data_IF_535583555463
#
_entry.id   IF_535583555463
#
_cell.length_a   1.000
_cell.length_b   1.000
_cell.length_c   1.000
_cell.angle_alpha   90.00
_cell.angle_beta   90.00
_cell.angle_gamma   90.00
#
_symmetry.space_group_name_H-M   'P 1'
#
loop_
_entity.id
_entity.type
_entity.pdbx_description
1 polymer ?
#
# COMPACT_ATOMS: atom_id res chain seq x y z
N UNK A 1 36.94 17.21 -5.26
CA UNK A 1 36.85 16.08 -4.55
C UNK A 1 35.24 16.13 -5.11
N UNK A 2 35.52 14.96 -5.79
CA UNK A 2 34.72 14.24 -6.61
C UNK A 2 34.05 13.24 -5.80
N UNK A 3 32.68 13.47 -5.60
CA UNK A 3 31.43 12.61 -4.85
C UNK A 3 30.86 11.95 -6.41
N UNK A 4 30.58 10.74 -6.80
CA UNK A 4 30.37 10.41 -8.14
C UNK A 4 28.53 10.64 -7.38
N UNK A 5 27.54 10.63 -8.39
CA UNK A 5 26.89 10.76 -8.78
C UNK A 5 26.33 9.03 -8.03
N UNK A 6 24.93 8.86 -7.15
CA UNK A 6 24.52 7.87 -6.81
C UNK A 6 23.01 7.67 -7.55
N UNK A 7 22.36 6.78 -8.33
CA UNK A 7 21.20 6.61 -8.68
C UNK A 7 20.65 5.19 -8.24
N UNK A 8 19.86 4.74 -7.86
CA UNK A 8 19.19 3.73 -7.36
C UNK A 8 17.97 3.46 -7.85
N UNK A 9 17.51 2.05 -8.37
CA UNK A 9 16.34 1.52 -8.37
C UNK A 9 15.86 0.24 -7.63
N UNK A 10 14.54 0.40 -7.46
CA UNK A 10 14.06 -0.39 -6.48
C UNK A 10 13.17 -1.46 -7.44
N UNK A 11 12.80 -2.33 -7.21
CA UNK A 11 12.28 -3.87 -7.15
C UNK A 11 11.43 -4.06 -6.04
N UNK A 12 9.79 -3.98 -5.94
CA UNK A 12 8.79 -4.43 -4.98
C UNK A 12 8.49 -5.51 -5.44
N UNK A 13 8.44 -6.91 -5.79
CA UNK A 13 7.49 -8.51 -5.91
C UNK A 13 7.18 -8.38 -4.35
N UNK A 14 5.63 -8.11 -4.59
CA UNK A 14 4.78 -8.79 -4.14
C UNK A 14 3.29 -7.84 -4.27
N UNK A 15 2.52 -8.29 -5.12
CA UNK A 15 1.17 -7.80 -5.66
C UNK A 15 1.42 -7.04 -6.71
N UNK A 16 1.69 -7.77 -7.99
CA UNK A 16 1.70 -6.94 -9.97
C UNK A 16 2.91 -6.04 -9.84
N UNK A 17 3.78 -6.63 -10.43
CA UNK A 17 5.29 -5.44 -10.46
C UNK A 17 5.19 -4.96 -12.41
N UNK A 18 5.72 -4.04 -12.44
CA UNK A 18 6.52 -2.91 -11.50
C UNK A 18 6.55 -1.50 -12.82
N UNK A 19 6.22 -0.73 -11.63
CA UNK A 19 6.60 0.67 -12.02
C UNK A 19 8.37 1.08 -11.64
N UNK A 20 9.16 1.13 -11.84
CA UNK A 20 10.71 0.90 -11.83
C UNK A 20 10.77 2.35 -11.46
N UNK A 21 10.66 3.38 -10.23
CA UNK A 21 11.24 4.30 -10.08
C UNK A 21 12.77 4.48 -9.37
N UNK A 22 13.50 5.51 -9.83
CA UNK A 22 15.02 5.41 -9.54
C UNK A 22 14.98 6.72 -8.90
N UNK A 23 16.03 7.16 -7.93
CA UNK A 23 16.00 8.27 -7.15
C UNK A 23 17.68 8.81 -8.21
N UNK A 24 17.37 9.81 -8.98
CA UNK A 24 18.42 10.24 -9.09
C UNK A 24 19.44 11.57 -8.56
N UNK A 25 20.53 11.74 -7.69
CA UNK A 25 20.80 12.46 -6.96
C UNK A 25 22.27 12.74 -7.99
N UNK A 26 22.17 14.41 -8.20
CA UNK A 26 23.33 14.92 -8.93
C UNK A 26 24.20 16.25 -7.44
N UNK A 27 25.18 15.55 -7.24
CA UNK A 27 25.96 16.01 -6.52
C UNK A 27 26.60 17.65 -6.70
N UNK A 28 26.67 17.81 -7.77
CA UNK A 28 26.83 19.60 -8.25
C UNK A 28 26.17 19.97 -9.36
N UNK A 29 24.92 20.11 -8.71
CA UNK A 29 23.62 20.38 -9.85
C UNK A 29 23.67 20.03 -11.12
N UNK A 30 22.24 20.26 -11.68
CA UNK A 30 21.98 19.68 -13.30
C UNK A 30 22.89 20.38 -13.88
N UNK A 31 23.17 21.81 -13.92
CA UNK A 31 23.78 22.73 -14.43
C UNK A 31 24.39 23.83 -13.69
N UNK A 32 24.99 24.85 -14.62
CA UNK A 32 25.38 25.72 -14.06
C UNK A 32 24.79 26.94 -13.07
N UNK A 33 23.17 27.00 -12.89
CA UNK A 33 21.94 27.92 -12.37
C UNK A 33 22.28 26.80 -10.96
N UNK A 34 22.64 25.80 -10.38
CA UNK A 34 22.35 24.49 -9.80
C UNK A 34 23.84 24.11 -9.11
N UNK A 35 25.27 24.92 -9.39
CA UNK A 35 26.05 23.88 -9.09
C UNK A 35 26.57 24.35 -7.73
N UNK A 36 25.68 25.30 -7.02
CA UNK A 36 26.00 25.26 -5.66
C UNK A 36 24.73 24.61 -4.99
N UNK A 37 24.26 23.98 -5.46
CA UNK A 37 23.35 22.90 -4.73
C UNK A 37 23.49 21.44 -5.07
N UNK A 38 23.01 20.38 -4.16
CA UNK A 38 22.83 19.26 -4.77
C UNK A 38 21.69 19.21 -5.15
N UNK A 39 21.14 18.45 -6.36
CA UNK A 39 19.93 18.48 -6.90
C UNK A 39 19.26 17.02 -6.86
N UNK A 40 18.20 16.84 -6.78
CA UNK A 40 17.30 15.20 -6.25
C UNK A 40 16.45 15.11 -7.63
N UNK A 41 16.26 14.27 -8.49
CA UNK A 41 15.26 14.04 -9.46
C UNK A 41 15.16 12.18 -8.79
N UNK A 42 13.42 12.47 -9.27
CA UNK A 42 12.65 10.95 -9.67
C UNK A 42 12.68 10.16 -10.93
N UNK A 43 13.14 9.38 -11.34
CA UNK A 43 12.87 8.88 -12.61
C UNK A 43 12.36 7.28 -13.20
N UNK A 44 10.99 7.45 -14.12
CA UNK A 44 10.57 6.37 -14.49
C UNK A 44 11.29 5.83 -15.26
N UNK A 45 12.27 4.45 -15.22
CA UNK A 45 12.83 3.42 -15.73
C UNK A 45 12.15 2.42 -16.50
N UNK A 46 11.05 1.86 -16.04
CA UNK A 46 10.15 0.67 -17.12
C UNK A 46 8.67 1.25 -16.09
N UNK A 47 7.69 0.91 -16.94
CA UNK A 47 6.58 0.75 -16.66
C UNK A 47 5.80 0.44 -17.15
N UNK A 48 4.40 -0.33 -16.95
CA UNK A 48 3.70 -1.21 -17.36
C UNK A 48 2.14 -0.87 -17.90
N UNK A 49 2.69 0.83 -17.72
CA UNK A 49 1.63 1.73 -18.18
C UNK A 49 2.18 2.72 -19.20
N UNK A 50 1.16 3.22 -19.46
CA UNK A 50 1.83 4.57 -20.33
C UNK A 50 2.55 5.84 -19.85
N UNK A 51 1.73 6.13 -18.72
CA UNK A 51 2.65 6.82 -17.25
C UNK A 51 2.19 6.66 -16.32
N UNK A 52 2.84 6.96 -15.28
CA UNK A 52 2.32 7.12 -13.87
C UNK A 52 2.41 8.32 -13.63
N UNK A 53 1.39 8.83 -12.74
CA UNK A 53 1.40 10.11 -11.74
C UNK A 53 1.44 10.02 -10.67
N UNK A 54 2.67 10.90 -10.59
CA UNK A 54 2.70 10.38 -8.74
C UNK A 54 3.22 12.51 -8.22
N UNK A 55 2.88 12.44 -6.76
CA UNK A 55 4.07 13.04 -6.03
C UNK A 55 5.10 12.90 -5.21
N UNK A 56 6.39 13.29 -5.45
CA UNK A 56 6.92 13.10 -4.45
C UNK A 56 8.07 13.89 -3.51
N UNK A 57 8.53 13.49 -2.33
CA UNK A 57 9.10 14.51 -1.79
C UNK A 57 10.11 13.76 -0.80
N UNK A 58 11.64 14.71 -1.19
CA UNK A 58 13.17 14.26 -0.61
C UNK A 58 12.91 14.97 0.90
N UNK A 59 13.81 14.37 1.61
CA UNK A 59 14.02 15.21 2.91
C UNK A 59 15.10 14.12 3.41
N UNK A 60 16.47 15.16 4.14
CA UNK A 60 17.98 14.40 4.30
C UNK A 60 17.31 13.60 6.00
N UNK A 61 18.14 12.71 6.24
CA UNK A 61 18.02 12.02 7.93
C UNK A 61 19.31 12.31 8.86
N UNK A 62 18.61 13.30 9.57
CA UNK A 62 19.86 13.31 10.55
C UNK A 62 20.36 12.54 11.18
N UNK A 63 21.69 12.43 12.38
CA UNK A 63 22.05 11.24 12.82
C UNK A 63 20.89 10.55 13.68
N UNK A 64 19.69 11.03 14.17
CA UNK A 64 18.95 10.35 14.90
C UNK A 64 17.97 10.12 14.31
N UNK A 65 17.71 9.76 12.94
CA UNK A 65 17.24 9.66 11.76
C UNK A 65 15.79 10.11 11.56
N UNK A 66 15.47 11.39 12.13
CA UNK A 66 14.29 12.22 11.68
C UNK A 66 14.66 13.07 10.48
N UNK A 67 13.58 13.00 9.96
CA UNK A 67 13.04 13.73 8.47
C UNK A 67 13.93 15.51 8.97
N UNK A 68 14.73 15.92 8.21
CA UNK A 68 15.23 17.58 7.58
C UNK A 68 14.99 17.40 6.66
N UNK A 69 15.38 19.06 5.98
CA UNK A 69 15.15 19.74 5.07
C UNK A 69 14.59 19.04 3.57
N UNK A 70 13.01 18.97 4.25
CA UNK A 70 12.32 18.37 3.19
C UNK A 70 12.02 19.50 2.29
N UNK A 71 11.79 18.98 1.04
CA UNK A 71 10.86 19.21 -0.05
C UNK A 71 9.85 18.22 -0.62
N UNK A 72 8.46 18.74 -0.96
CA UNK A 72 7.92 18.06 -1.61
C UNK A 72 6.85 18.74 -3.21
N UNK A 73 7.03 17.96 -3.82
CA UNK A 73 5.97 18.17 -5.20
C UNK A 73 4.76 19.11 -4.74
N UNK A 74 4.72 19.65 -5.34
CA UNK A 74 3.56 20.81 -5.39
C UNK A 74 2.31 20.35 -5.85
N UNK A 75 2.48 19.42 -6.76
CA UNK A 75 1.42 18.83 -7.15
C UNK A 75 1.78 17.07 -8.02
N UNK A 76 0.92 16.19 -8.49
CA UNK A 76 1.07 15.01 -9.12
C UNK A 76 1.68 15.28 -10.19
N UNK A 77 2.90 14.97 -10.59
CA UNK A 77 3.75 15.20 -12.04
C UNK A 77 3.92 13.82 -12.71
N UNK A 78 3.11 13.79 -13.87
CA UNK A 78 3.58 12.56 -14.90
C UNK A 78 4.42 12.31 -15.56
N UNK A 79 4.93 11.34 -15.07
CA UNK A 79 6.27 10.14 -15.12
C UNK A 79 5.83 9.48 -16.28
N UNK A 80 7.02 9.52 -17.21
CA UNK A 80 6.44 8.88 -18.64
C UNK A 80 8.20 8.03 -18.62
N UNK A 81 8.41 6.66 -19.15
CA UNK A 81 9.27 6.09 -19.23
C UNK A 81 10.66 7.21 -19.61
N UNK A 82 11.64 7.02 -19.11
CA UNK A 82 13.33 8.00 -19.30
C UNK A 82 12.79 9.05 -18.99
N UNK A 83 11.75 9.77 -18.22
CA UNK A 83 11.45 11.21 -17.94
C UNK A 83 11.81 11.65 -16.53
N UNK A 84 12.18 12.28 -15.79
CA UNK A 84 12.43 12.56 -14.62
C UNK A 84 11.79 13.92 -13.77
N UNK A 85 11.11 14.18 -12.54
CA UNK A 85 11.04 14.73 -11.60
C UNK A 85 11.66 15.34 -10.48
N UNK A 86 12.18 16.67 -10.17
CA UNK A 86 13.00 16.90 -8.65
C UNK A 86 12.77 17.83 -8.75
N UNK A 87 13.90 18.36 -7.35
CA UNK A 87 14.38 19.47 -7.58
C UNK A 87 15.83 20.04 -7.54
N UNK A 88 16.33 21.13 -8.59
CA UNK A 88 16.99 21.23 -9.40
C UNK A 88 18.00 21.92 -8.38
N UNK A 89 17.11 22.79 -6.95
CA UNK A 89 17.78 23.14 -6.11
C UNK A 89 17.49 23.02 -4.88
N UNK A 90 17.81 21.41 -4.24
CA UNK A 90 17.09 20.76 -2.98
C UNK A 90 17.99 21.55 -1.89
N UNK A 91 19.09 20.90 -1.55
CA UNK A 91 20.21 21.98 -0.61
C UNK A 91 21.46 22.63 -1.40
N UNK A 92 21.90 23.75 -0.69
CA UNK A 92 22.91 24.31 -0.73
C UNK A 92 24.17 23.25 -0.58
N UNK A 93 25.45 23.66 -1.37
CA UNK A 93 26.49 22.25 -0.90
C UNK A 93 27.45 22.77 0.58
N UNK A 94 27.17 24.10 0.84
CA UNK A 94 28.10 24.65 1.55
C UNK A 94 27.40 24.47 2.77
N UNK A 95 26.05 24.36 2.82
CA UNK A 95 25.28 23.76 3.94
C UNK A 95 25.18 22.63 4.30
N UNK A 96 25.10 21.32 3.12
CA UNK A 96 24.98 20.38 3.63
C UNK A 96 26.77 19.86 4.44
N UNK A 97 27.99 20.28 3.74
CA UNK A 97 28.71 20.37 4.43
C UNK A 97 29.73 20.83 5.41
N UNK A 98 28.96 21.89 5.98
CA UNK A 98 29.00 22.27 6.92
C UNK A 98 28.70 21.25 8.35
N UNK A 99 29.53 21.04 8.65
CA UNK A 99 29.42 19.72 10.17
C UNK A 99 28.24 20.57 11.41
N UNK A 100 28.43 21.69 11.32
CA UNK A 100 27.38 22.15 12.75
C UNK A 100 26.14 21.90 11.77
N UNK A 101 25.60 21.51 10.96
CA UNK A 101 24.38 21.60 10.57
C UNK A 101 23.81 19.36 10.48
N UNK A 102 25.22 19.22 10.80
CA UNK A 102 24.62 17.56 11.51
C UNK A 102 23.81 16.32 10.38
N UNK A 103 24.10 17.46 9.37
CA UNK A 103 23.00 16.63 7.93
C UNK A 103 24.26 15.29 7.42
N UNK A 104 25.22 15.12 8.08
CA UNK A 104 26.38 14.33 7.60
C UNK A 104 26.68 13.38 8.71
N UNK A 105 26.39 12.61 9.37
CA UNK A 105 26.68 11.70 10.52
C UNK A 105 27.68 10.57 9.89
N UNK A 106 28.94 10.63 10.28
CA UNK A 106 30.08 9.78 9.81
C UNK A 106 30.41 10.06 8.56
N UNK A 107 29.93 11.40 7.92
CA UNK A 107 30.36 11.48 6.74
C UNK A 107 29.45 11.19 5.56
N UNK A 108 27.90 10.44 6.07
CA UNK A 108 27.16 9.83 5.40
C UNK A 108 25.70 10.74 5.06
N UNK A 109 25.81 11.22 3.91
CA UNK A 109 24.79 11.72 2.86
C UNK A 109 23.13 10.74 3.33
N UNK A 110 22.42 10.59 4.24
CA UNK A 110 21.21 9.79 4.46
C UNK A 110 19.74 10.69 3.39
N UNK A 111 19.55 10.34 2.53
CA UNK A 111 18.23 10.94 1.64
C UNK A 111 17.04 9.97 2.13
N UNK A 112 16.19 10.49 2.39
CA UNK A 112 14.85 10.03 2.18
C UNK A 112 13.73 10.18 0.98
N UNK A 113 12.90 9.44 0.42
CA UNK A 113 11.86 9.62 -0.70
C UNK A 113 11.03 9.00 -0.37
N UNK A 114 10.03 9.66 -0.50
CA UNK A 114 8.69 9.23 -0.25
C UNK A 114 7.70 9.59 -1.87
N UNK A 115 7.07 8.45 -2.27
CA UNK A 115 6.40 9.00 -3.72
C UNK A 115 5.20 8.16 -3.04
N UNK A 116 4.14 8.94 -4.17
CA UNK A 116 2.23 9.34 -3.53
C UNK A 116 2.18 8.97 -5.35
N UNK A 117 1.47 7.75 -5.55
CA UNK A 117 1.19 7.28 -6.89
C UNK A 117 -0.43 7.83 -6.71
N UNK A 118 -0.19 8.58 -7.82
CA UNK A 118 -2.37 9.15 -8.53
C UNK A 118 -2.70 8.23 -9.24
N UNK A 119 -4.02 7.77 -9.06
CA UNK A 119 -4.25 6.57 -9.95
C UNK A 119 -4.49 7.68 -11.35
N UNK A 120 -4.88 7.19 -12.85
CA UNK A 120 -5.10 7.77 -13.77
C UNK A 120 -6.90 7.19 -13.82
N UNK A 121 -7.60 8.47 -13.66
CA UNK A 121 -8.87 8.23 -13.68
C UNK A 121 -9.07 7.72 -15.66
N UNK A 122 -9.89 7.01 -15.57
CA UNK A 122 -10.17 6.81 -17.23
C UNK A 122 -9.84 5.42 -17.50
N UNK A 123 -10.12 4.28 -17.24
CA UNK A 123 -11.51 2.96 -17.69
C UNK A 123 -11.45 2.13 -16.64
N UNK A 124 -12.98 2.01 -16.61
CA UNK A 124 -13.47 0.51 -15.09
C UNK A 124 -12.70 0.28 -14.26
N UNK A 125 -13.47 0.11 -13.33
CA UNK A 125 -13.25 -0.06 -11.48
C UNK A 125 -12.56 1.43 -11.31
N UNK A 126 -13.06 2.43 -10.49
CA UNK A 126 -12.35 3.35 -9.66
C UNK A 126 -12.19 2.61 -8.35
N UNK A 127 -11.11 2.36 -8.23
CA UNK A 127 -9.81 2.88 -7.20
C UNK A 127 -9.23 3.75 -7.39
N UNK A 128 -9.23 4.96 -6.28
CA UNK A 128 -8.13 5.54 -6.55
C UNK A 128 -7.67 5.66 -4.99
N UNK A 129 -7.36 4.25 -4.79
CA UNK A 129 -6.27 4.16 -3.63
C UNK A 129 -5.02 5.32 -3.81
N UNK A 130 -4.66 6.02 -3.16
CA UNK A 130 -3.20 6.55 -3.09
C UNK A 130 -2.48 5.79 -2.38
N UNK A 131 -1.97 4.74 -2.67
CA UNK A 131 -1.29 3.84 -1.93
C UNK A 131 0.00 4.59 -1.53
N UNK A 132 -0.42 5.11 -0.17
CA UNK A 132 0.68 5.91 0.80
C UNK A 132 1.85 4.77 1.34
N UNK A 133 2.92 4.41 -0.09
CA UNK A 133 4.03 3.83 -0.37
C UNK A 133 4.52 4.53 1.73
N UNK A 134 4.10 3.65 2.88
CA UNK A 134 5.32 4.28 4.01
C UNK A 134 6.64 3.24 4.09
N UNK A 135 7.35 3.46 3.36
CA UNK A 135 8.43 2.85 3.20
C UNK A 135 9.23 1.85 2.65
N UNK A 136 9.65 1.99 1.51
CA UNK A 136 10.76 0.79 0.71
C UNK A 136 11.91 1.00 1.39
N UNK A 137 12.83 0.01 1.47
CA UNK A 137 13.97 -0.27 2.16
C UNK A 137 14.92 0.65 1.80
N UNK A 138 15.92 1.82 1.94
CA UNK A 138 16.66 2.75 1.41
C UNK A 138 18.23 1.66 1.09
N UNK A 139 18.82 2.24 -0.21
CA UNK A 139 20.19 1.79 -0.33
C UNK A 139 21.43 2.92 0.20
N UNK A 140 22.27 2.25 0.62
CA UNK A 140 23.53 3.50 1.09
C UNK A 140 24.37 2.80 0.49
N UNK A 141 25.12 3.96 -0.05
CA UNK A 141 26.11 3.88 -0.87
C UNK A 141 27.29 4.57 0.15
N UNK A 142 28.66 4.07 -0.09
CA UNK A 142 29.74 4.58 1.00
C UNK A 142 30.75 4.33 -0.65
N UNK A 143 31.28 5.48 -1.10
CA UNK A 143 31.85 6.13 -2.48
C UNK A 143 33.70 5.71 -1.87
N UNK A 144 34.07 5.69 -0.48
CA UNK A 144 35.47 5.49 -0.75
C UNK A 144 35.43 4.29 0.59
N UNK A 145 34.68 3.09 0.41
CA UNK A 145 34.20 1.99 1.11
C UNK A 145 33.79 2.47 2.43
N UNK A 146 33.36 1.25 3.25
CA UNK A 146 33.09 1.82 4.57
C UNK A 146 34.36 2.24 5.65
N UNK A 147 35.60 1.33 5.66
CA UNK A 147 36.36 1.50 6.11
C UNK A 147 37.41 0.97 5.36
N UNK A 148 39.07 1.25 6.34
CA UNK A 148 40.23 1.04 5.42
C UNK A 148 40.25 -0.05 4.34
N UNK A 149 39.84 -1.24 4.97
CA UNK A 149 39.96 -3.03 4.61
C UNK A 149 39.30 -2.39 2.82
N UNK A 150 38.00 -1.11 2.54
CA UNK A 150 37.19 -1.23 1.87
C UNK A 150 37.32 0.16 1.16
N UNK A 151 38.34 0.87 1.41
CA UNK A 151 38.81 1.77 0.38
C UNK A 151 39.17 2.47 -0.67
N UNK A 152 39.30 1.30 -1.66
CA UNK A 152 39.68 1.06 -2.89
C UNK A 152 38.24 0.56 -3.77
N UNK A 153 37.29 0.78 -3.07
CA UNK A 153 35.89 -0.20 -3.25
C UNK A 153 34.59 0.57 -3.55
N UNK A 154 33.80 1.12 -3.78
CA UNK A 154 32.40 1.39 -3.19
C UNK A 154 31.84 0.37 -2.79
N UNK A 155 31.47 0.81 -1.75
CA UNK A 155 30.36 -0.21 -0.95
C UNK A 155 28.59 -0.04 -1.20
N UNK A 156 28.23 -1.29 -1.09
CA UNK A 156 26.59 -1.32 -1.09
C UNK A 156 26.01 -1.77 -0.18
N UNK A 157 24.69 -1.23 0.87
CA UNK A 157 24.11 -1.84 1.71
C UNK A 157 22.33 -1.21 0.82
N UNK A 158 21.39 -2.39 1.81
CA UNK A 158 20.06 -2.27 1.62
C UNK A 158 19.76 -1.94 2.94
N UNK A 159 18.95 -0.74 3.63
CA UNK A 159 18.48 -0.85 4.78
C UNK A 159 17.14 -0.56 4.85
N UNK A 160 16.67 -1.40 6.04
CA UNK A 160 15.58 -1.20 6.29
C UNK A 160 15.23 0.05 7.12
N UNK A 161 14.59 0.84 6.73
CA UNK A 161 13.94 2.77 7.63
C UNK A 161 13.02 2.59 8.34
N UNK A 162 11.91 2.03 8.18
CA UNK A 162 10.41 1.15 8.97
C UNK A 162 9.87 0.34 8.36
N UNK A 163 9.32 -0.27 9.29
CA UNK A 163 8.29 -1.37 8.97
C UNK A 163 7.36 -1.49 10.37
N UNK A 164 5.82 -1.88 9.65
CA UNK A 164 5.18 -2.22 10.77
C UNK A 164 5.30 -3.59 10.81
N UNK A 165 5.92 -4.12 10.68
CA UNK A 165 6.75 -5.61 11.05
C UNK A 165 7.95 -5.74 11.77
N UNK A 166 7.46 -6.83 13.40
CA UNK A 166 8.77 -6.99 13.68
C UNK A 166 10.23 -6.80 13.14
N UNK A 167 9.99 -7.36 12.02
CA UNK A 167 11.26 -8.36 11.46
C UNK A 167 10.87 -8.58 9.77
N UNK A 168 11.66 -8.73 8.70
CA UNK A 168 11.15 -9.17 7.50
C UNK A 168 12.70 -9.30 6.49
N UNK A 169 12.34 -10.35 6.36
CA UNK A 169 13.23 -11.54 5.70
C UNK A 169 13.61 -11.42 3.88
N UNK A 170 14.72 -10.75 4.24
CA UNK A 170 14.48 -10.61 2.11
C UNK A 170 16.31 -10.89 1.51
N UNK A 171 15.88 -11.26 0.35
CA UNK A 171 17.18 -11.42 -0.35
C UNK A 171 16.93 -10.13 -1.33
N UNK A 172 18.49 -9.86 -1.67
CA UNK A 172 18.51 -8.94 -2.48
C UNK A 172 19.85 -8.54 -3.50
N UNK A 173 19.66 -8.30 -5.00
CA UNK A 173 21.04 -8.19 -5.52
C UNK A 173 21.03 -6.82 -5.70
N UNK A 174 22.71 -6.57 -5.99
CA UNK A 174 23.09 -5.21 -6.81
C UNK A 174 23.44 -5.39 -7.79
N UNK A 175 23.21 -4.08 -9.09
CA UNK A 175 24.24 -4.48 -10.41
C UNK A 175 24.35 -3.32 -10.73
N UNK A 176 25.13 -2.60 -11.51
CA UNK A 176 24.96 -1.24 -12.60
C UNK A 176 24.46 -1.52 -13.76
N UNK A 177 23.85 -0.30 -14.23
CA UNK A 177 23.24 -0.53 -15.70
C UNK A 177 24.33 0.89 -16.45
N UNK A 178 24.55 -0.31 -17.72
CA UNK A 178 25.91 0.77 -18.89
C UNK A 178 24.38 1.71 -19.58
N UNK A 179 25.33 2.02 -20.55
CA UNK A 179 24.47 3.28 -21.49
C UNK A 179 23.31 2.75 -22.29
N UNK A 180 23.11 1.41 -22.38
CA UNK A 180 22.73 0.49 -22.77
C UNK A 180 20.91 0.38 -21.69
N UNK A 181 21.28 0.55 -20.81
CA UNK A 181 20.39 0.06 -19.49
C UNK A 181 20.29 -1.58 -19.49
N UNK A 182 21.40 -2.36 -19.62
CA UNK A 182 22.22 -3.56 -19.45
C UNK A 182 22.13 -3.72 -18.19
N UNK A 183 22.23 -4.83 -17.00
CA UNK A 183 22.74 -4.89 -16.03
C UNK A 183 23.69 -5.49 -16.08
N UNK A 184 24.89 -5.35 -15.60
CA UNK A 184 26.11 -5.65 -15.39
C UNK A 184 27.00 -5.65 -13.87
N UNK A 185 27.88 -6.26 -13.31
CA UNK A 185 28.74 -6.43 -12.41
C UNK A 185 27.78 -6.42 -11.05
N UNK A 186 26.63 -7.49 -10.98
CA UNK A 186 25.58 -8.07 -10.50
C UNK A 186 26.41 -8.54 -9.02
N UNK A 187 25.82 -8.90 -8.20
CA UNK A 187 25.87 -9.34 -6.78
C UNK A 187 24.72 -9.69 -6.11
N UNK A 188 24.53 -10.61 -5.64
CA UNK A 188 23.58 -11.48 -4.81
C UNK A 188 23.74 -11.63 -3.68
N UNK A 189 22.51 -11.40 -2.94
CA UNK A 189 22.74 -12.18 -1.39
C UNK A 189 22.71 -13.67 -2.00
N UNK A 190 23.34 -14.47 -1.18
CA UNK A 190 23.01 -16.15 -0.93
C UNK A 190 22.00 -16.06 -0.16
N UNK A 191 21.51 -15.63 0.86
CA UNK A 191 20.41 -16.16 1.49
C UNK A 191 19.41 -15.03 1.66
N UNK A 192 18.06 -15.01 1.80
CA UNK A 192 17.50 -14.36 2.93
C UNK A 192 17.60 -13.67 4.22
N UNK A 193 18.25 -12.46 4.55
CA UNK A 193 19.06 -11.97 5.40
C UNK A 193 17.49 -10.96 6.22
N UNK A 194 17.53 -11.16 7.59
CA UNK A 194 16.97 -11.02 8.62
C UNK A 194 16.91 -9.15 9.35
N UNK A 195 16.26 -8.12 8.15
CA UNK A 195 16.52 -7.03 8.43
C UNK A 195 14.94 -6.91 9.38
N UNK A 196 15.22 -5.76 10.43
CA UNK A 196 15.23 -5.47 11.59
C UNK A 196 14.72 -3.10 11.23
N UNK A 197 13.97 -2.59 11.94
CA UNK A 197 14.01 -1.34 12.05
C UNK A 197 15.58 -0.63 12.10
N UNK A 198 15.82 -0.17 11.28
CA UNK A 198 17.54 0.04 11.41
C UNK A 198 18.52 -0.53 10.84
N UNK A 199 18.67 -1.77 10.45
CA UNK A 199 19.38 -2.71 10.08
C UNK A 199 20.02 -2.58 8.42
N UNK A 200 20.79 -2.71 8.25
CA UNK A 200 21.28 -2.95 6.55
C UNK A 200 22.05 -4.26 6.62
N UNK A 201 21.86 -4.24 5.43
CA UNK A 201 22.73 -6.18 4.66
C UNK A 201 23.33 -5.34 3.70
N UNK A 202 24.37 -5.76 2.92
CA UNK A 202 25.17 -5.61 2.19
C UNK A 202 26.69 -6.08 1.45
N UNK A 203 27.46 -5.32 0.44
CA UNK A 203 28.26 -5.82 -0.09
C UNK A 203 29.61 -4.35 0.37
N UNK A 204 30.62 -4.88 1.19
CA UNK A 204 31.73 -3.82 1.48
C UNK A 204 32.54 -3.81 0.41
N UNK A 205 32.47 -4.55 -0.32
CA UNK A 205 33.53 -4.36 -1.58
C UNK A 205 32.85 -4.64 -2.88
N UNK A 206 31.96 -3.99 -2.87
CA UNK A 206 30.78 -3.71 -3.78
C UNK A 206 31.46 -4.08 -5.24
N UNK A 207 32.55 -2.66 -5.97
CA UNK A 207 32.95 -2.88 -7.37
C UNK A 207 34.30 -1.80 -6.85
N UNK A 208 35.89 -2.52 -7.16
CA UNK A 208 36.78 -1.51 -7.30
C UNK A 208 36.11 0.01 -8.18
N UNK A 209 37.07 0.97 -7.44
CA UNK A 209 36.83 2.49 -7.77
C UNK A 209 37.83 2.43 -9.03
N UNK A 210 38.98 1.62 -9.46
CA UNK A 210 40.17 2.16 -10.57
C UNK A 210 38.95 1.45 -11.88
N UNK A 211 38.63 0.39 -11.88
CA UNK A 211 37.55 -0.77 -12.22
C UNK A 211 36.26 0.54 -12.52
N UNK A 212 35.71 0.67 -11.48
CA UNK A 212 34.58 1.91 -12.29
C UNK A 212 34.93 3.38 -12.61
N UNK A 213 35.92 4.05 -12.28
CA UNK A 213 36.33 5.47 -13.16
C UNK A 213 36.91 4.89 -14.31
N UNK A 214 37.29 3.75 -14.85
CA UNK A 214 37.73 3.65 -16.13
C UNK A 214 36.61 3.36 -16.55
N UNK A 215 37.18 4.37 -18.03
CA UNK A 215 35.96 5.13 -19.06
C UNK A 215 36.20 3.99 -20.30
N UNK A 216 37.05 3.06 -20.22
CA UNK A 216 37.05 1.79 -20.71
C UNK A 216 36.04 0.85 -20.52
N UNK A 217 35.61 0.93 -19.43
CA UNK A 217 34.42 0.10 -19.01
C UNK A 217 32.81 0.11 -18.94
N UNK A 218 32.94 1.73 -19.29
CA UNK A 218 31.49 2.35 -19.81
C UNK A 218 30.58 1.97 -18.66
N UNK A 219 31.34 2.21 -17.42
CA UNK A 219 29.90 2.24 -16.39
C UNK A 219 29.35 3.54 -15.68
N UNK A 220 30.35 4.48 -16.10
CA UNK A 220 29.79 6.08 -16.05
C UNK A 220 29.33 6.27 -17.16
N UNK A 221 28.00 6.59 -17.74
CA UNK A 221 27.90 7.34 -18.96
C UNK A 221 27.61 8.84 -18.88
N UNK A 222 28.40 9.37 -19.11
CA UNK A 222 27.76 10.74 -18.91
C UNK A 222 28.69 11.08 -17.15
N UNK A 223 29.55 10.76 -16.99
CA UNK A 223 29.64 10.95 -14.91
C UNK A 223 28.51 10.30 -14.49
N UNK A 224 27.88 9.32 -14.54
CA UNK A 224 26.88 9.15 -13.83
C UNK A 224 26.88 7.45 -13.83
N UNK A 225 27.01 7.32 -12.51
CA UNK A 225 26.59 5.89 -12.28
C UNK A 225 25.09 5.45 -11.68
N UNK A 226 24.63 4.31 -12.59
CA UNK A 226 23.49 3.99 -12.39
C UNK A 226 23.40 2.50 -11.84
N UNK A 227 22.69 2.64 -10.33
CA UNK A 227 22.67 1.58 -9.38
C UNK A 227 20.99 0.87 -9.64
N UNK A 228 21.16 -0.59 -10.18
CA UNK A 228 19.83 -1.61 -10.13
C UNK A 228 20.41 -2.30 -8.62
N UNK A 229 19.26 -1.80 -7.60
CA UNK A 229 18.71 -2.88 -6.71
C UNK A 229 17.46 -3.85 -7.08
N UNK A 230 17.50 -5.23 -6.93
CA UNK A 230 16.20 -6.21 -6.54
C UNK A 230 16.07 -6.72 -5.44
N UNK A 231 15.09 -6.44 -4.49
CA UNK A 231 14.78 -6.90 -3.34
C UNK A 231 13.44 -8.15 -3.65
N UNK A 232 13.54 -9.27 -3.11
CA UNK A 232 12.71 -10.52 -2.83
C UNK A 232 12.54 -10.76 -1.25
N UNK A 233 11.26 -9.79 -0.74
CA UNK A 233 10.58 -10.30 0.29
C UNK A 233 10.08 -11.65 0.63
N UNK A 234 10.89 -12.20 1.40
CA UNK A 234 10.30 -13.62 1.66
C UNK A 234 9.61 -13.54 2.92
N UNK A 235 8.15 -13.92 2.68
CA UNK A 235 7.38 -13.50 3.61
C UNK A 235 7.47 -14.96 4.54
N UNK A 236 6.93 -14.72 5.49
CA UNK A 236 7.19 -16.39 6.81
C UNK A 236 5.27 -16.71 6.73
N UNK A 237 5.43 -17.39 5.46
CA UNK A 237 4.27 -18.14 5.37
C UNK A 237 4.53 -19.07 6.67
N UNK A 238 3.54 -18.89 7.55
CA UNK A 238 3.76 -19.67 8.39
C UNK A 238 2.94 -20.88 7.81
N UNK A 239 4.00 -21.84 7.52
CA UNK A 239 3.75 -23.43 6.78
C UNK A 239 3.37 -23.98 8.90
N UNK A 240 2.22 -24.19 8.78
CA UNK A 240 1.84 -25.28 10.39
C UNK A 240 2.14 -26.48 9.46
N UNK A 241 3.56 -26.79 9.98
CA UNK A 241 4.44 -28.17 9.52
C UNK A 241 5.42 -27.72 10.16
N UNK A 242 5.63 -28.32 11.79
CA UNK A 242 7.32 -28.52 11.89
C UNK A 242 8.06 -29.40 10.86
N UNK A 243 9.11 -29.52 10.71
CA UNK A 243 9.90 -29.88 9.94
C UNK A 243 9.96 -31.55 10.49
N UNK A 244 8.92 -32.28 9.82
CA UNK A 244 9.13 -34.06 9.74
C UNK A 244 9.92 -33.98 8.54
N UNK A 245 10.87 -35.07 8.80
CA UNK A 245 11.51 -35.76 7.47
C UNK A 245 10.34 -36.78 7.02
N UNK A 246 8.87 -36.59 7.01
CA UNK A 246 7.63 -36.75 6.48
C UNK A 246 7.91 -37.16 4.62
N UNK A 247 7.57 -37.99 3.88
CA UNK A 247 7.63 -37.98 2.79
C UNK A 247 6.45 -37.01 2.10
N UNK A 248 7.11 -36.09 1.16
CA UNK A 248 6.12 -35.29 0.68
C UNK A 248 4.65 -35.65 -0.08
N UNK A 249 3.83 -36.20 0.54
CA UNK A 249 2.95 -36.52 -0.24
C UNK A 249 2.01 -35.29 -0.99
N UNK A 250 2.30 -34.95 -2.45
CA UNK A 250 0.97 -34.49 -2.78
C UNK A 250 -0.36 -34.09 -2.39
N UNK A 251 -0.46 -33.51 -1.81
CA UNK A 251 -2.28 -33.32 -1.09
C UNK A 251 -2.92 -32.25 -2.23
N UNK A 252 -3.89 -32.98 -2.80
CA UNK A 252 -4.55 -31.72 -3.71
C UNK A 252 -5.45 -31.05 -2.96
N UNK A 253 -5.68 -29.48 -3.39
CA UNK A 253 -6.17 -28.25 -3.17
C UNK A 253 -7.99 -29.03 -2.29
N UNK A 254 -7.96 -28.03 -1.61
CA UNK A 254 -9.46 -28.75 -1.12
C UNK A 254 -10.94 -28.26 -1.87
N UNK A 255 -11.41 -28.51 -2.04
CA UNK A 255 -12.55 -28.51 -3.16
C UNK A 255 -14.20 -28.50 -2.29
N UNK A 256 -13.85 -28.13 -1.06
CA UNK A 256 -15.27 -27.98 -0.57
C UNK A 256 -16.15 -26.82 -1.20
N UNK A 257 -15.39 -25.51 -0.96
CA UNK A 257 -16.20 -24.51 -1.43
C UNK A 257 -16.54 -24.92 -2.67
N UNK A 258 -15.78 -25.24 -4.18
CA UNK A 258 -16.26 -25.82 -5.14
C UNK A 258 -17.64 -26.71 -5.34
N UNK A 259 -17.01 -27.67 -4.30
CA UNK A 259 -18.68 -28.97 -4.55
C UNK A 259 -19.96 -28.27 -3.48
N UNK A 260 -20.00 -27.57 -2.81
CA UNK A 260 -20.97 -26.62 -2.04
C UNK A 260 -21.54 -25.78 -3.58
N UNK A 261 -20.44 -25.38 -4.32
CA UNK A 261 -20.72 -24.06 -5.35
C UNK A 261 -21.55 -24.80 -5.64
N UNK A 262 -21.10 -26.11 -6.34
CA UNK A 262 -22.18 -26.83 -7.24
C UNK A 262 -23.39 -27.65 -7.02
N UNK A 263 -23.71 -27.22 -5.23
CA UNK A 263 -25.21 -28.00 -4.76
C UNK A 263 -25.92 -26.60 -5.39
N UNK A 264 -25.74 -25.48 -4.83
CA UNK A 264 -26.00 -23.95 -5.68
C UNK A 264 -26.51 -24.00 -6.79
N UNK A 265 -25.50 -24.76 -7.75
CA UNK A 265 -25.25 -24.16 -9.21
C UNK A 265 -26.68 -25.24 -10.11
N UNK A 266 -26.19 -26.60 -8.99
CA UNK A 266 -27.43 -27.72 -10.22
C UNK A 266 -28.57 -28.11 -9.07
N UNK A 267 -28.99 -27.16 -7.96
CA UNK A 267 -29.93 -27.12 -7.46
C UNK A 267 -30.62 -28.56 -6.61
N UNK A 268 -29.76 -29.43 -6.64
CA UNK A 268 -29.56 -30.76 -6.20
C UNK A 268 -29.92 -30.58 -4.51
N UNK A 269 -30.80 -31.58 -4.39
CA UNK A 269 -31.45 -32.09 -3.01
C UNK A 269 -31.87 -31.03 -2.00
N UNK A 270 -32.16 -29.83 -2.78
CA UNK A 270 -32.65 -28.64 -2.04
C UNK A 270 -33.99 -28.95 -1.54
N UNK A 271 -34.32 -28.22 -0.51
CA UNK A 271 -35.13 -28.93 0.89
C UNK A 271 -35.77 -27.40 1.23
N UNK A 272 -35.91 -26.02 -0.05
CA UNK A 272 -36.29 -24.81 0.65
C UNK A 272 -36.54 -23.91 -0.88
N UNK A 273 -37.20 -22.99 -1.12
CA UNK A 273 -37.68 -22.43 -2.50
C UNK A 273 -37.66 -20.61 -1.75
N UNK A 274 -36.58 -20.32 -2.13
CA UNK A 274 -36.38 -18.43 -1.65
C UNK A 274 -37.21 -17.95 -2.94
N UNK A 275 -38.56 -16.65 -2.79
CA UNK A 275 -38.66 -16.22 -3.79
C UNK A 275 -38.02 -14.47 -3.85
N UNK A 276 -37.76 -13.99 -4.90
CA UNK A 276 -36.81 -12.70 -4.94
C UNK A 276 -37.19 -12.13 -6.59
N UNK A 277 -38.34 -11.36 -6.62
CA UNK A 277 -38.76 -10.35 -7.16
C UNK A 277 -39.57 -11.33 -8.18
N UNK A 278 -39.90 -11.86 -8.01
CA UNK A 278 -41.02 -13.40 -8.84
C UNK A 278 -40.58 -14.37 -9.45
N UNK A 279 -38.64 -14.71 -8.92
CA UNK A 279 -37.86 -15.51 -9.39
C UNK A 279 -37.43 -16.34 -8.12
N UNK A 280 -37.42 -18.11 -8.40
CA UNK A 280 -37.14 -19.03 -8.04
C UNK A 280 -35.58 -19.36 -7.81
N UNK A 281 -35.20 -19.61 -6.45
CA UNK A 281 -33.97 -20.09 -5.78
C UNK A 281 -34.06 -21.07 -4.89
N UNK A 282 -34.00 -22.41 -5.68
CA UNK A 282 -33.72 -23.43 -4.91
C UNK A 282 -32.66 -23.58 -3.49
N UNK A 283 -32.89 -23.78 -2.65
CA UNK A 283 -31.61 -23.98 -1.85
C UNK A 283 -31.43 -24.60 -0.68
N UNK A 284 -31.21 -25.09 0.54
CA UNK A 284 -30.50 -25.84 1.69
C UNK A 284 -30.72 -25.20 2.84
N UNK A 285 -31.88 -25.59 3.43
CA UNK A 285 -31.94 -25.02 4.93
C UNK A 285 -30.39 -25.66 5.85
N UNK A 286 -29.86 -26.24 6.16
CA UNK A 286 -28.93 -26.69 6.61
C UNK A 286 -27.70 -25.97 6.56
N UNK A 287 -27.40 -25.52 4.96
CA UNK A 287 -26.34 -24.51 4.25
C UNK A 287 -26.37 -22.80 5.09
N UNK A 288 -28.03 -22.77 4.32
CA UNK A 288 -28.06 -21.31 5.11
C UNK A 288 -28.43 -21.41 6.53
N UNK A 289 -28.49 -21.77 7.27
CA UNK A 289 -28.33 -21.74 8.83
C UNK A 289 -27.41 -21.89 9.48
N UNK A 290 -26.57 -22.86 8.79
CA UNK A 290 -25.38 -22.76 9.65
C UNK A 290 -24.47 -21.51 8.79
N UNK A 291 -24.85 -20.88 7.73
CA UNK A 291 -23.69 -19.68 7.26
C UNK A 291 -24.79 -18.08 7.64
N UNK A 292 -25.66 -18.23 8.27
CA UNK A 292 -26.70 -16.73 8.63
C UNK A 292 -27.87 -17.32 9.73
N UNK A 293 -27.14 -16.37 10.97
CA UNK A 293 -27.91 -16.60 12.14
C UNK A 293 -29.43 -16.03 11.84
N UNK A 294 -29.59 -15.27 11.14
CA UNK A 294 -31.14 -15.09 10.63
C UNK A 294 -31.65 -15.82 9.15
N UNK A 295 -31.09 -16.67 8.06
CA UNK A 295 -31.80 -18.23 8.14
C UNK A 295 -32.13 -19.17 8.98
N UNK A 296 -30.82 -19.23 10.07
CA UNK A 296 -31.07 -19.80 11.29
C UNK A 296 -32.22 -19.55 11.81
N UNK A 297 -33.16 -18.78 12.74
CA UNK A 297 -33.75 -17.99 13.12
C UNK A 297 -35.38 -18.56 12.69
N UNK A 298 -34.99 -18.36 11.28
CA UNK A 298 -36.22 -18.03 10.12
C UNK A 298 -36.72 -19.63 10.30
N UNK A 299 -35.51 -20.85 10.07
CA UNK A 299 -36.11 -21.70 9.76
C UNK A 299 -36.25 -22.78 11.24
N UNK A 300 -35.92 -22.13 12.43
CA UNK A 300 -35.72 -22.96 13.68
C UNK A 300 -37.01 -22.52 14.45
N UNK A 301 -37.73 -21.62 14.13
CA UNK A 301 -39.24 -20.93 15.12
C UNK A 301 -40.00 -21.64 13.99
N UNK A 302 -41.12 -21.79 14.57
CA UNK A 302 -42.58 -21.98 13.69
C UNK A 302 -42.93 -21.32 12.76
N UNK A 303 -42.35 -20.22 12.02
CA UNK A 303 -43.41 -19.62 10.90
C UNK A 303 -43.89 -20.18 10.03
N UNK A 304 -44.58 -19.54 9.36
CA UNK A 304 -44.90 -19.67 7.62
C UNK A 304 -44.36 -20.28 7.32
N UNK A 305 -42.71 -19.77 6.70
CA UNK A 305 -41.66 -19.80 6.10
C UNK A 305 -41.31 -21.49 5.99
N UNK A 306 -41.20 -21.63 7.60
CA UNK A 306 -41.18 -23.62 8.07
C UNK A 306 -42.00 -23.98 7.71
N UNK A 307 -43.42 -23.70 7.27
CA UNK A 307 -44.41 -25.03 7.34
C UNK A 307 -44.86 -25.01 5.40
N UNK A 308 -44.36 -24.52 4.82
CA UNK A 308 -44.39 -24.33 3.33
C UNK A 308 -43.22 -24.24 2.59
N UNK A 309 -41.95 -24.34 3.35
CA UNK A 309 -40.74 -24.29 2.62
C UNK A 309 -40.69 -23.23 1.84
N UNK A 310 -40.82 -22.57 1.96
CA UNK A 310 -41.20 -21.25 1.33
C UNK A 310 -40.35 -20.04 1.75
N UNK A 311 -39.41 -18.71 1.16
CA UNK A 311 -39.27 -17.80 2.18
C UNK A 311 -39.46 -16.75 1.00
N UNK A 312 -40.21 -15.58 1.21
CA UNK A 312 -40.58 -14.55 0.40
C UNK A 312 -39.69 -13.01 0.53
N UNK A 313 -38.84 -12.76 -0.40
CA UNK A 313 -37.70 -11.65 -0.11
C UNK A 313 -38.41 -10.85 -1.21
N UNK A 314 -38.63 -9.44 -0.60
CA UNK A 314 -39.60 -8.51 -1.60
C UNK A 314 -38.97 -6.97 -1.60
N UNK A 315 -37.79 -7.60 -0.37
CA UNK A 315 -36.76 -6.04 -0.46
C UNK A 315 -35.47 -5.77 -0.94
N UNK A 316 -34.96 -6.80 -2.13
CA UNK A 316 -33.67 -6.92 -2.27
C UNK A 316 -33.65 -7.17 -4.05
N UNK A 317 -32.46 -6.53 -4.67
CA UNK A 317 -32.74 -7.41 -6.15
C UNK A 317 -32.11 -8.67 -6.49
N UNK A 318 -32.36 -9.39 -7.03
CA UNK A 318 -32.39 -10.87 -7.96
C UNK A 318 -30.96 -11.09 -8.04
N UNK A 319 -30.21 -10.02 -8.28
CA UNK A 319 -28.59 -10.32 -8.72
C UNK A 319 -27.87 -10.52 -7.40
N UNK A 320 -27.83 -9.26 -6.63
CA UNK A 320 -27.84 -9.19 -5.30
C UNK A 320 -28.07 -10.35 -4.30
N UNK A 321 -28.71 -10.55 -4.22
CA UNK A 321 -29.13 -11.99 -3.53
C UNK A 321 -28.56 -12.86 -4.27
N UNK A 322 -28.81 -13.95 -5.34
CA UNK A 322 -28.02 -14.33 -5.80
C UNK A 322 -26.04 -13.98 -5.51
N UNK A 323 -25.67 -13.00 -5.45
CA UNK A 323 -24.54 -12.90 -5.15
C UNK A 323 -24.28 -13.46 -4.06
N UNK A 324 -25.37 -13.28 -2.71
CA UNK A 324 -25.38 -13.59 -1.54
C UNK A 324 -25.32 -15.20 -1.15
N UNK A 325 -26.01 -15.44 -1.84
CA UNK A 325 -26.26 -16.69 -1.77
C UNK A 325 -25.19 -17.73 -2.55
N UNK A 326 -24.33 -17.23 -3.59
CA UNK A 326 -23.14 -18.19 -3.89
C UNK A 326 -22.05 -17.49 -2.90
N UNK A 327 -21.87 -16.36 -1.69
CA UNK A 327 -21.39 -16.28 -0.75
C UNK A 327 -21.32 -17.41 0.37
N UNK A 328 -22.74 -17.21 0.86
CA UNK A 328 -23.41 -18.30 1.76
C UNK A 328 -22.37 -19.89 1.35
N UNK A 329 -22.78 -20.37 0.14
CA UNK A 329 -22.18 -21.67 -0.11
C UNK A 329 -20.87 -21.62 -0.48
N UNK A 330 -20.21 -21.33 -1.21
CA UNK A 330 -18.87 -20.79 -1.29
C UNK A 330 -17.56 -19.90 -0.75
N UNK A 331 -18.11 -18.85 -0.06
CA UNK A 331 -17.20 -17.80 0.69
C UNK A 331 -16.74 -16.47 -0.07
N UNK A 332 -16.80 -16.99 -1.52
CA UNK A 332 -16.68 -16.10 -2.40
C UNK A 332 -17.84 -15.33 -3.04
N UNK A 333 -17.72 -13.78 -3.73
CA UNK A 333 -18.46 -12.68 -3.86
C UNK A 333 -17.65 -12.73 -4.99
N UNK A 334 -17.75 -13.09 -6.49
CA UNK A 334 -16.78 -12.47 -7.52
C UNK A 334 -17.46 -11.16 -8.04
N UNK A 335 -18.48 -11.31 -8.10
CA UNK A 335 -19.21 -9.44 -8.77
C UNK A 335 -19.28 -8.33 -7.71
N UNK A 336 -18.39 -8.56 -6.15
CA UNK A 336 -18.86 -7.91 -5.32
C UNK A 336 -18.42 -6.54 -6.00
N UNK A 337 -17.59 -6.00 -6.32
CA UNK A 337 -17.02 -4.67 -6.73
C UNK A 337 -17.81 -3.82 -7.65
N UNK A 338 -19.49 -4.82 -8.51
CA UNK A 338 -20.72 -4.29 -9.00
C UNK A 338 -21.78 -3.68 -8.02
N UNK A 339 -22.16 -4.50 -7.02
CA UNK A 339 -23.00 -4.11 -6.00
C UNK A 339 -22.55 -4.04 -4.67
N UNK A 340 -21.41 -3.25 -4.29
CA UNK A 340 -20.81 -3.40 -2.86
C UNK A 340 -21.88 -3.00 -1.96
N UNK A 341 -22.83 -1.61 -2.27
CA UNK A 341 -23.36 -1.02 -1.78
C UNK A 341 -24.84 -1.81 -1.59
N UNK A 342 -25.14 -2.36 -2.56
CA UNK A 342 -26.77 -3.33 -2.15
C UNK A 342 -25.93 -4.29 -1.40
N UNK A 343 -25.34 -5.18 -1.70
CA UNK A 343 -24.52 -6.41 -1.06
C UNK A 343 -24.08 -5.80 0.44
N UNK A 344 -23.63 -5.15 0.69
CA UNK A 344 -23.87 -4.33 2.11
C UNK A 344 -24.64 -4.81 2.98
N UNK A 345 -25.67 -3.97 2.64
CA UNK A 345 -27.01 -4.48 2.77
C UNK A 345 -27.91 -5.66 3.06
N UNK A 346 -27.38 -6.21 2.15
CA UNK A 346 -27.92 -7.77 2.64
C UNK A 346 -26.76 -8.97 3.34
N UNK A 347 -25.45 -8.15 3.21
CA UNK A 347 -24.61 -8.55 4.40
C UNK A 347 -25.71 -8.60 5.59
N UNK A 348 -25.38 -7.32 5.76
CA UNK A 348 -26.08 -6.98 7.12
C UNK A 348 -27.00 -7.21 7.75
N UNK A 349 -28.13 -7.40 6.69
CA UNK A 349 -29.63 -7.80 7.01
C UNK A 349 -29.21 -9.59 6.96
N UNK A 350 -28.68 -9.80 7.03
CA UNK A 350 -28.39 -11.42 6.92
C UNK A 350 -27.61 -12.11 8.12
N UNK A 351 -26.90 -11.00 8.24
CA UNK A 351 -25.71 -10.96 9.72
C UNK A 351 -24.22 -12.24 9.58
N UNK A 352 -23.63 -11.41 7.84
CA UNK A 352 -22.68 -12.09 7.02
C UNK A 352 -21.86 -11.39 7.01
N UNK A 353 -21.26 -11.05 8.93
CA UNK A 353 -20.05 -10.13 9.00
C UNK A 353 -19.31 -9.95 8.07
N UNK A 354 -18.50 -11.27 7.38
CA UNK A 354 -17.15 -11.55 6.71
C UNK A 354 -17.39 -10.87 5.50
N UNK A 355 -18.81 -11.45 5.15
CA UNK A 355 -19.23 -10.40 3.51
C UNK A 355 -19.49 -8.96 3.79
N UNK A 356 -19.81 -8.26 4.89
CA UNK A 356 -19.89 -7.13 4.91
C UNK A 356 -18.68 -6.67 5.18
N UNK A 357 -17.70 -6.79 5.63
CA UNK A 357 -16.37 -6.12 5.96
C UNK A 357 -15.18 -6.40 4.18
N UNK A 358 -16.02 -7.60 3.53
CA UNK A 358 -15.62 -7.35 2.04
C UNK A 358 -16.28 -6.50 1.04
N UNK A 359 -17.41 -6.16 1.62
CA UNK A 359 -17.92 -5.19 0.93
C UNK A 359 -17.32 -3.13 1.52
N UNK A 360 -17.29 -3.48 2.72
CA UNK A 360 -16.18 -2.33 3.24
C UNK A 360 -15.11 -1.72 2.46
N UNK A 361 -14.65 -2.69 2.43
CA UNK A 361 -13.48 -2.50 1.76
C UNK A 361 -13.56 -2.16 0.42
N UNK A 362 -14.54 -3.17 -0.40
CA UNK A 362 -14.65 -2.53 -1.60
C UNK A 362 -15.03 -0.83 -1.95
N UNK A 363 -15.91 -0.39 -1.13
CA UNK A 363 -16.67 0.74 -0.94
C UNK A 363 -15.64 1.88 -0.36
N UNK A 364 -15.15 1.79 0.18
CA UNK A 364 -13.62 2.17 1.04
C UNK A 364 -12.40 2.62 -0.22
N UNK A 365 -12.25 1.18 -1.04
CA UNK A 365 -11.29 1.78 -1.92
C UNK A 365 -11.95 2.83 -3.24
N UNK A 366 -13.35 2.63 -3.44
CA UNK A 366 -14.26 3.46 -4.29
C UNK A 366 -14.01 5.18 -3.94
N UNK A 367 -13.85 5.31 -2.50
CA UNK A 367 -13.73 6.76 -2.12
C UNK A 367 -13.16 7.90 -2.86
N UNK A 368 -14.02 8.49 -2.67
CA UNK A 368 -13.83 10.16 -3.97
C UNK A 368 -14.63 11.04 -2.98
N UNK A 369 -14.27 12.09 -3.88
CA UNK A 369 -14.76 13.13 -3.21
C UNK A 369 -16.26 13.69 -3.88
N UNK A 370 -16.74 13.45 -4.72
CA UNK A 370 -18.20 13.30 -4.87
C UNK A 370 -19.32 12.55 -4.05
N UNK A 371 -18.83 11.15 -4.07
CA UNK A 371 -19.26 10.12 -3.36
C UNK A 371 -19.06 9.97 -1.67
N UNK A 372 -18.12 10.37 -0.91
CA UNK A 372 -17.56 10.37 0.24
C UNK A 372 -18.94 10.52 0.97
N UNK A 373 -20.07 11.85 0.95
CA UNK A 373 -20.95 11.70 1.49
C UNK A 373 -22.02 10.57 2.00
N UNK A 374 -21.71 10.10 0.41
CA UNK A 374 -22.95 9.18 0.52
C UNK A 374 -22.34 8.05 1.30
N UNK A 375 -21.52 7.58 0.90
CA UNK A 375 -20.93 6.34 1.56
C UNK A 375 -20.77 6.13 3.18
N UNK A 376 -20.60 7.26 3.72
CA UNK A 376 -20.55 7.78 4.94
C UNK A 376 -21.69 7.29 5.49
N UNK A 377 -23.26 7.94 5.01
CA UNK A 377 -24.74 7.60 5.15
C UNK A 377 -24.53 6.44 5.13
N UNK A 378 -23.96 5.51 3.80
CA UNK A 378 -24.27 3.93 3.67
C UNK A 378 -23.74 3.13 5.16
N UNK A 379 -22.54 3.72 5.20
CA UNK A 379 -21.93 3.08 6.04
C UNK A 379 -22.30 3.03 7.75
N UNK A 380 -23.09 4.33 8.63
CA UNK A 380 -23.64 4.58 9.12
C UNK A 380 -25.21 3.49 9.33
N UNK A 381 -25.74 3.79 8.30
CA UNK A 381 -27.31 2.92 7.88
C UNK A 381 -27.10 1.18 8.22
N UNK A 382 -25.85 0.80 7.41
CA UNK A 382 -25.51 -1.07 8.15
C UNK A 382 -24.49 -0.80 9.18
N UNK A 383 -24.57 0.01 9.98
CA UNK A 383 -23.16 -0.23 10.95
C UNK A 383 -22.34 -0.53 10.87
N UNK A 384 -21.57 -0.42 9.53
CA UNK A 384 -20.27 -1.01 9.29
C UNK A 384 -18.92 0.30 9.15
N UNK A 385 -18.61 -0.21 10.69
CA UNK A 385 -17.82 0.61 11.37
C UNK A 385 -16.19 1.22 10.60
N UNK A 386 -15.54 0.08 9.88
CA UNK A 386 -14.20 0.06 9.30
C UNK A 386 -14.50 1.28 7.86
N UNK A 387 -15.92 0.94 7.36
CA UNK A 387 -16.11 2.04 5.91
C UNK A 387 -16.38 3.34 6.70
N UNK A 388 -17.10 3.25 7.80
CA UNK A 388 -17.60 4.74 8.64
C UNK A 388 -16.43 5.41 8.68
N UNK A 389 -15.25 4.81 9.55
CA UNK A 389 -14.41 5.14 10.15
C UNK A 389 -13.16 5.84 8.67
N UNK A 390 -13.22 5.01 7.45
CA UNK A 390 -12.04 5.38 6.80
C UNK A 390 -12.86 6.65 5.63
N UNK A 391 -14.37 6.32 6.03
CA UNK A 391 -15.06 7.54 5.15
C UNK A 391 -14.47 8.95 6.03
N UNK A 392 -14.80 8.92 7.05
CA UNK A 392 -14.35 10.44 8.27
C UNK A 392 -13.25 10.93 7.76
N UNK A 393 -12.14 9.77 7.91
CA UNK A 393 -10.88 9.87 7.53
C UNK A 393 -10.61 10.80 6.02
N UNK A 394 -10.97 9.96 4.89
CA UNK A 394 -11.12 10.82 3.68
C UNK A 394 -12.11 11.79 3.39
N UNK A 395 -13.19 11.87 4.09
CA UNK A 395 -13.64 13.77 4.36
C UNK A 395 -12.86 14.89 5.39
N UNK A 396 -11.92 14.32 6.13
CA UNK A 396 -11.64 15.03 6.65
C UNK A 396 -10.03 15.34 6.12
N UNK A 397 -9.71 14.83 4.64
CA UNK A 397 -8.11 14.94 4.02
C UNK A 397 -8.39 15.33 3.43
N UNK A 398 -9.55 15.56 2.25
CA UNK A 398 -10.55 16.67 1.26
C UNK A 398 -11.09 17.45 1.88
N UNK A 399 -11.32 18.03 3.48
CA UNK A 399 -12.49 18.60 3.62
C UNK A 399 -12.96 19.78 2.32
N UNK A 400 -12.05 20.69 1.97
CA UNK A 400 -12.65 21.68 1.07
C UNK A 400 -13.23 21.64 -0.11
N UNK A 401 -12.80 20.49 -0.79
CA UNK A 401 -13.41 19.75 -2.22
C UNK A 401 -15.08 19.20 -1.68
N UNK A 402 -14.95 18.11 -0.40
CA UNK A 402 -16.07 17.51 0.19
C UNK A 402 -17.16 18.70 0.14
N UNK A 403 -16.74 19.74 0.51
CA UNK A 403 -17.78 20.49 1.61
C UNK A 403 -18.39 21.32 0.19
N UNK A 404 -17.95 21.46 -0.70
CA UNK A 404 -18.55 22.26 -1.75
C UNK A 404 -19.82 21.07 -2.37
N UNK A 405 -19.62 19.68 -2.57
CA UNK A 405 -20.61 18.43 -2.99
C UNK A 405 -21.60 18.39 -3.12
N UNK A 406 -22.81 18.45 -4.11
CA UNK A 406 -24.26 18.23 -3.84
C UNK A 406 -24.18 17.06 -2.10
N UNK A 407 -23.77 16.14 -2.20
CA UNK A 407 -23.49 14.74 -1.10
C UNK A 407 -23.81 15.65 -0.18
N UNK A 408 -22.55 15.77 0.34
CA UNK A 408 -22.21 16.35 1.40
C UNK A 408 -23.09 17.60 2.20
N UNK A 409 -23.77 18.75 1.71
CA UNK A 409 -24.86 19.72 1.20
C UNK A 409 -26.15 18.96 1.83
N UNK A 410 -26.35 17.65 1.00
CA UNK A 410 -27.59 17.03 1.16
C UNK A 410 -27.53 16.69 2.86
N UNK A 411 -26.34 16.32 3.20
CA UNK A 411 -25.90 15.39 4.47
C UNK A 411 -26.21 15.88 5.74
N UNK A 412 -25.55 17.36 5.81
CA UNK A 412 -25.90 18.51 6.40
C UNK A 412 -27.24 18.29 7.10
N UNK A 413 -28.32 18.23 6.15
CA UNK A 413 -29.39 17.99 6.62
C UNK A 413 -29.76 17.48 6.88
N UNK A 414 -29.78 16.07 6.33
CA UNK A 414 -30.55 14.48 6.72
C UNK A 414 -29.67 13.59 7.72
N UNK A 415 -28.10 13.99 7.96
CA UNK A 415 -27.62 13.43 9.02
C UNK A 415 -26.52 14.25 9.93
N UNK A 416 -27.32 15.40 10.84
CA UNK A 416 -26.30 16.17 11.40
C UNK A 416 -25.50 15.39 12.09
N UNK A 417 -25.63 14.43 13.01
CA UNK A 417 -24.60 13.75 13.98
C UNK A 417 -23.59 13.08 13.41
N UNK A 418 -23.40 12.92 11.55
CA UNK A 418 -22.29 12.77 11.03
C UNK A 418 -21.34 13.75 11.03
N UNK A 419 -22.26 14.79 10.49
CA UNK A 419 -21.23 15.99 10.45
C UNK A 419 -20.63 16.00 12.07
N UNK A 420 -21.53 16.25 13.26
CA UNK A 420 -20.25 16.22 14.38
C UNK A 420 -19.70 15.54 14.64
N UNK A 421 -19.81 14.27 14.07
CA UNK A 421 -18.67 13.23 14.33
C UNK A 421 -17.53 13.03 13.58
N UNK A 422 -17.44 13.61 12.22
CA UNK A 422 -16.32 13.84 11.05
C UNK A 422 -15.40 15.15 11.78
N UNK A 423 -16.26 15.98 12.66
CA UNK A 423 -15.64 17.52 13.53
C UNK A 423 -14.72 17.16 14.39
N UNK A 424 -15.62 16.37 15.67
CA UNK A 424 -15.08 15.57 16.07
C UNK A 424 -13.64 14.51 16.10
N UNK A 425 -13.81 14.40 14.96
CA UNK A 425 -12.01 13.28 14.45
C UNK A 425 -11.39 14.23 14.10
N UNK A 426 -12.05 15.39 13.79
CA UNK A 426 -10.83 16.41 13.03
C UNK A 426 -10.03 17.72 13.92
N UNK A 427 -10.91 17.66 15.19
CA UNK A 427 -10.71 18.29 16.37
C UNK A 427 -9.64 17.24 16.94
N UNK A 428 -9.80 15.93 17.01
CA UNK A 428 -8.87 15.00 17.66
C UNK A 428 -7.75 14.67 17.16
N UNK A 429 -7.66 14.81 15.88
CA UNK A 429 -6.38 14.39 14.74
C UNK A 429 -5.42 16.21 15.31
N UNK A 430 -5.85 17.54 15.51
CA UNK A 430 -5.45 18.45 15.48
C UNK A 430 -4.95 18.57 17.40
N UNK A 431 -4.73 17.86 18.29
CA UNK A 431 -4.65 18.09 19.79
C UNK A 431 -3.35 17.38 20.22
N UNK A 432 -2.54 18.35 20.69
CA UNK A 432 -1.41 17.93 20.65
C UNK A 432 -1.17 17.23 21.82
N UNK A 433 -0.17 15.73 22.03
CA UNK A 433 -0.26 14.96 23.14
C UNK A 433 -0.51 15.68 24.59
N UNK A 434 -1.07 15.45 25.00
CA UNK A 434 -1.53 15.53 26.51
C UNK A 434 -0.26 15.59 27.02
N UNK A 435 0.83 16.24 27.60
CA UNK A 435 2.09 15.55 28.85
C UNK A 435 1.82 15.34 30.10
N UNK A 436 2.53 14.32 30.97
CA UNK A 436 1.98 13.83 31.89
C UNK A 436 1.54 14.99 32.83
N UNK A 437 1.08 15.00 33.95
CA UNK A 437 0.37 15.65 34.73
C UNK A 437 1.81 16.26 35.58
N UNK A 438 1.72 17.30 35.45
CA UNK A 438 2.74 18.46 36.28
C UNK A 438 2.42 18.20 37.53
N UNK A 439 3.15 17.68 38.34
CA UNK A 439 3.50 17.48 39.62
C UNK A 439 3.36 18.46 40.55
N UNK A 440 2.21 18.29 41.69
CA UNK A 440 1.91 19.86 42.63
C UNK A 440 3.44 19.87 43.47
N UNK A 441 3.69 21.40 42.99
CA UNK A 441 4.69 21.19 44.30
C UNK A 441 3.83 21.70 45.40
N UNK A 442 4.78 20.96 46.12
CA UNK A 442 4.00 21.00 47.67
C UNK A 442 4.66 22.34 48.12
N UNK A 443 3.76 23.26 48.59
CA UNK A 443 4.66 24.57 49.75
C UNK A 443 5.13 24.23 50.64
N UNK A 444 6.10 24.13 51.06
CA UNK A 444 6.80 24.02 52.37
C UNK A 444 7.06 25.85 52.79
#
# INVERSE_FOLDING_TARGET
MTIPVIEMLFVLEDIQPPNDMCLRVNPKGLDEESKDYLSLYLLLVSCNKTEVRAKFKFSILNAKREETKAMESQRAYRFVQGKDWGFKKFIRRDFLFDEANGLLPDDKLTLYCEVSVVADSVNISGQSNAVQFKVPPCLRVNPKGLDEESKDYLSLYLLLVSCNKTEVRAKFKFSILNAKREETKAMESQRAYRFVQGKDWGFKKFIRRDFLFDEANGLLPDDKLTLYCEVSVVADSVNISGQSNAVQFKVPECRLADDLGGLFDTQRFSDVTLYVGGREFLAHKAILAARSPVFAAMFEHEMEERKHNRVEITDMDHDVFKEMLRYVYTGRAANLDRMADDLLAAADKYALDRLKVMCEEALSSSLSVDNAADVLILADLHSAEQLRAQSIEFINSHATDVMDTHGWKSMIKSHPHLIAEAFRALATQQAPPIGPPRKKIRSS
#
